data_IF_892580056388
#
_entry.id   IF_892580056388
#
_cell.length_a   1.000
_cell.length_b   1.000
_cell.length_c   1.000
_cell.angle_alpha   90.00
_cell.angle_beta   90.00
_cell.angle_gamma   90.00
#
_symmetry.space_group_name_H-M   'P 1'
#
loop_
_entity.id
_entity.type
_entity.pdbx_description
1 polymer ?
#
# COMPACT_ATOMS: atom_id res chain seq x y z
N UNK A 1 31.89 -48.59 -12.74
CA UNK A 1 31.10 -47.44 -13.55
C UNK A 1 29.48 -46.68 -13.53
N UNK A 2 28.85 -48.36 -13.74
CA UNK A 2 27.50 -48.16 -13.89
C UNK A 2 26.77 -48.00 -12.62
N UNK A 3 27.07 -48.81 -11.36
CA UNK A 3 26.65 -48.43 -10.02
C UNK A 3 26.73 -46.99 -9.56
N UNK A 4 28.17 -46.73 -10.25
CA UNK A 4 28.58 -44.80 -9.33
C UNK A 4 27.61 -43.98 -10.37
N UNK A 5 27.23 -44.15 -11.54
CA UNK A 5 26.39 -43.28 -12.39
C UNK A 5 24.71 -43.31 -11.77
N UNK A 6 24.43 -44.56 -11.77
CA UNK A 6 23.19 -44.72 -11.12
C UNK A 6 22.80 -44.27 -9.31
N UNK A 7 24.22 -44.34 -8.67
CA UNK A 7 24.50 -43.98 -7.37
C UNK A 7 24.05 -42.25 -7.10
N UNK A 8 24.86 -41.63 -8.08
CA UNK A 8 24.41 -40.14 -8.58
C UNK A 8 23.46 -39.72 -9.01
N UNK A 9 22.55 -40.31 -9.99
CA UNK A 9 21.39 -39.35 -10.24
C UNK A 9 20.18 -40.10 -8.86
N UNK A 10 20.22 -41.56 -7.93
CA UNK A 10 19.31 -41.29 -7.14
C UNK A 10 19.59 -40.48 -5.91
N UNK A 11 21.06 -39.94 -6.02
CA UNK A 11 21.48 -39.43 -4.68
C UNK A 11 20.82 -37.24 -5.01
N UNK A 12 21.22 -37.02 -6.57
CA UNK A 12 20.14 -35.86 -6.80
C UNK A 12 18.85 -35.90 -7.01
N UNK A 13 18.00 -36.78 -7.61
CA UNK A 13 16.87 -37.25 -7.26
C UNK A 13 16.27 -36.82 -5.73
N UNK A 14 16.91 -37.77 -5.08
CA UNK A 14 16.53 -37.25 -3.79
C UNK A 14 16.76 -35.98 -2.96
N UNK A 15 18.27 -35.49 -3.53
CA UNK A 15 18.06 -33.84 -3.01
C UNK A 15 17.21 -33.03 -3.06
N UNK A 16 16.87 -33.09 -4.63
CA UNK A 16 15.71 -32.38 -5.06
C UNK A 16 14.55 -32.84 -5.02
N UNK A 17 13.63 -33.75 -4.25
CA UNK A 17 12.63 -33.91 -3.36
C UNK A 17 12.78 -33.55 -2.15
N UNK A 18 13.93 -33.34 -1.24
CA UNK A 18 14.00 -33.04 -0.06
C UNK A 18 13.96 -31.56 -0.19
N UNK A 19 14.33 -30.90 -1.22
CA UNK A 19 14.31 -29.47 -1.08
C UNK A 19 13.14 -28.84 -1.62
N UNK A 20 12.17 -29.65 -2.33
CA UNK A 20 10.82 -29.53 -2.79
C UNK A 20 9.75 -29.50 -1.65
N UNK A 21 10.54 -30.62 -0.80
CA UNK A 21 9.83 -30.66 0.68
C UNK A 21 9.92 -29.58 1.99
N UNK A 22 11.06 -29.69 1.83
CA UNK A 22 11.50 -28.21 2.62
C UNK A 22 10.46 -26.93 2.23
N UNK A 23 11.16 -26.46 0.71
CA UNK A 23 10.26 -25.24 0.26
C UNK A 23 8.64 -25.21 0.78
N UNK A 24 8.16 -26.78 0.72
CA UNK A 24 6.36 -26.80 0.48
C UNK A 24 6.46 -26.61 2.06
N UNK A 25 7.12 -27.01 3.24
CA UNK A 25 7.04 -26.88 4.23
C UNK A 25 7.31 -25.45 4.73
N UNK A 26 8.11 -24.44 4.12
CA UNK A 26 8.00 -23.11 4.53
C UNK A 26 6.88 -22.20 4.19
N UNK A 27 6.61 -22.63 3.23
CA UNK A 27 5.43 -21.94 2.45
C UNK A 27 3.90 -22.54 3.05
N UNK A 28 3.95 -23.93 3.95
CA UNK A 28 2.99 -23.80 4.63
C UNK A 28 3.31 -23.28 5.93
N UNK A 29 3.81 -23.17 6.46
CA UNK A 29 4.16 -22.80 7.50
C UNK A 29 4.13 -21.06 7.74
N UNK A 30 3.89 -20.35 6.74
CA UNK A 30 3.58 -18.95 6.53
C UNK A 30 2.04 -18.89 7.33
N UNK A 31 1.21 -19.41 6.49
CA UNK A 31 0.04 -19.60 7.18
C UNK A 31 -0.79 -19.68 8.49
N UNK A 32 0.41 -19.37 9.43
CA UNK A 32 -0.79 -19.49 10.48
C UNK A 32 -1.19 -18.68 11.26
N UNK A 33 -2.47 -19.18 10.99
CA UNK A 33 -3.48 -18.41 12.06
C UNK A 33 -3.12 -18.00 13.24
N UNK A 34 -3.31 -16.58 13.09
CA UNK A 34 -3.00 -15.52 14.38
C UNK A 34 -4.12 -15.99 15.81
N UNK A 35 -3.85 -16.49 16.54
CA UNK A 35 -4.69 -16.75 17.30
C UNK A 35 -5.11 -15.59 18.33
N UNK A 36 -6.30 -14.85 18.30
CA UNK A 36 -6.95 -13.80 18.37
C UNK A 36 -7.64 -14.23 20.09
N UNK A 37 -6.42 -13.67 21.52
CA UNK A 37 -7.11 -13.42 22.21
C UNK A 37 -8.08 -12.57 23.07
N UNK A 38 -8.92 -13.00 23.71
CA UNK A 38 -10.06 -12.21 24.38
C UNK A 38 -9.59 -10.64 24.53
N UNK A 39 -10.65 -9.44 24.11
CA UNK A 39 -10.08 -8.14 24.50
C UNK A 39 -8.87 -7.87 23.73
N UNK A 40 -8.55 -8.39 22.77
CA UNK A 40 -7.15 -7.43 21.86
C UNK A 40 -7.77 -6.54 20.92
N UNK A 41 -6.52 -5.63 20.42
CA UNK A 41 -6.58 -4.91 19.64
C UNK A 41 -6.08 -5.26 18.57
N UNK A 42 -6.36 -4.67 17.29
CA UNK A 42 -5.59 -4.76 15.58
C UNK A 42 -5.04 -3.57 15.66
N UNK A 43 -3.75 -4.27 15.65
CA UNK A 43 -2.46 -3.19 15.29
C UNK A 43 -2.31 -2.84 13.76
N UNK A 44 -3.24 -1.97 13.19
CA UNK A 44 -2.85 -1.78 12.29
C UNK A 44 -1.89 -0.91 12.19
N UNK A 45 -0.33 -1.29 11.21
CA UNK A 45 0.64 -0.08 10.92
C UNK A 45 0.45 0.05 9.71
N UNK A 46 0.39 1.29 9.35
CA UNK A 46 0.52 2.19 8.10
C UNK A 46 1.81 2.44 7.53
N UNK A 47 2.74 1.98 7.61
CA UNK A 47 4.15 1.83 7.21
C UNK A 47 4.78 1.06 6.11
N UNK A 48 5.05 2.14 4.65
CA UNK A 48 5.43 1.06 3.91
C UNK A 48 4.98 1.73 2.40
N UNK A 49 4.74 1.14 1.33
CA UNK A 49 4.02 1.27 0.05
C UNK A 49 2.88 0.33 -0.24
N UNK A 50 1.55 0.46 -0.71
CA UNK A 50 0.48 -0.02 -1.04
C UNK A 50 0.20 -0.32 -2.99
N UNK A 51 0.33 -1.99 -2.46
CA UNK A 51 0.06 -2.43 -3.74
C UNK A 51 -1.38 -2.73 -3.51
N UNK A 52 -2.08 -2.59 -5.00
CA UNK A 52 -3.69 -3.30 -5.01
C UNK A 52 -3.95 -4.65 -4.59
N UNK A 53 -2.46 -5.53 -4.55
CA UNK A 53 -2.85 -7.16 -4.06
C UNK A 53 -0.99 -7.24 -3.32
N UNK A 54 -1.27 -8.06 -2.39
CA UNK A 54 0.20 -8.50 -2.03
C UNK A 54 0.72 -9.17 -3.05
N UNK A 55 2.03 -8.98 -2.91
CA UNK A 55 3.17 -10.03 -4.05
C UNK A 55 4.01 -10.50 -2.76
N UNK A 56 3.47 -11.96 -2.30
CA UNK A 56 4.27 -12.82 -1.75
C UNK A 56 5.51 -13.06 -2.44
N UNK A 57 6.24 -12.00 -2.34
CA UNK A 57 7.64 -12.63 -2.85
C UNK A 57 8.98 -13.15 -2.00
N UNK A 58 9.22 -13.99 -2.13
CA UNK A 58 10.26 -14.91 -1.27
C UNK A 58 11.09 -14.37 -0.17
N UNK A 59 11.81 -13.69 -2.02
CA UNK A 59 13.02 -12.21 -1.70
C UNK A 59 12.47 -11.50 -0.51
N UNK A 60 11.62 -10.22 -0.24
CA UNK A 60 10.96 -9.75 1.03
C UNK A 60 11.02 -10.04 1.71
N UNK A 61 11.26 -11.40 2.22
CA UNK A 61 11.96 -11.86 3.86
C UNK A 61 13.42 -12.02 3.71
N UNK A 62 14.22 -11.56 2.44
CA UNK A 62 15.67 -11.71 3.14
C UNK A 62 15.94 -10.00 2.73
N UNK A 63 15.03 -9.30 2.52
CA UNK A 63 15.57 -7.74 2.20
C UNK A 63 15.02 -7.07 3.43
N UNK A 64 14.18 -7.58 4.40
CA UNK A 64 14.18 -6.97 5.74
C UNK A 64 12.98 -6.28 5.34
N UNK A 65 12.54 -5.15 6.43
CA UNK A 65 11.55 -4.56 6.37
C UNK A 65 11.03 -3.15 5.85
N UNK A 66 12.56 -2.95 5.73
CA UNK A 66 12.58 -1.72 5.30
C UNK A 66 11.98 -1.71 3.47
N UNK A 67 10.68 -2.59 3.19
CA UNK A 67 10.55 -2.56 1.88
C UNK A 67 9.02 -3.23 1.68
N UNK A 68 8.25 -3.69 2.73
CA UNK A 68 7.18 -4.33 2.83
C UNK A 68 6.37 -3.25 2.17
N UNK A 69 5.35 -4.06 1.32
CA UNK A 69 4.24 -3.75 0.78
C UNK A 69 2.99 -4.57 1.27
N UNK A 70 2.12 -3.68 1.19
CA UNK A 70 0.86 -4.20 2.21
C UNK A 70 0.06 -4.63 0.85
N UNK A 71 -0.89 -5.27 0.79
CA UNK A 71 -2.23 -5.50 -0.35
C UNK A 71 -3.27 -4.51 0.32
N UNK A 72 -3.90 -4.35 -0.48
CA UNK A 72 -4.55 -3.43 -0.28
C UNK A 72 -5.99 -4.24 -0.09
N UNK A 73 -6.16 -5.18 -0.67
CA UNK A 73 -6.85 -6.49 -0.51
C UNK A 73 -6.94 -7.24 1.06
N UNK A 74 -5.39 -7.29 1.28
CA UNK A 74 -5.24 -7.83 3.05
C UNK A 74 -5.72 -6.70 3.58
N UNK A 75 -5.26 -5.85 3.85
CA UNK A 75 -5.80 -4.40 4.80
C UNK A 75 -7.60 -4.36 5.28
N UNK A 76 -7.95 -4.25 3.88
CA UNK A 76 -9.69 -4.38 3.81
C UNK A 76 -9.80 -6.05 4.90
N UNK A 77 -9.76 -6.60 3.88
CA UNK A 77 -10.20 -8.01 4.62
C UNK A 77 -9.74 -8.33 6.30
N UNK A 78 -8.61 -7.64 6.85
CA UNK A 78 -8.22 -7.63 8.00
C UNK A 78 -9.09 -7.02 8.99
N UNK A 79 -9.54 -5.80 8.20
CA UNK A 79 -10.20 -5.03 8.84
C UNK A 79 -11.67 -5.29 9.26
N UNK A 80 -12.37 -6.21 8.09
CA UNK A 80 -13.35 -6.85 8.02
C UNK A 80 -13.59 -8.09 8.83
N UNK A 81 -12.67 -8.69 9.32
CA UNK A 81 -12.17 -9.69 10.21
C UNK A 81 -12.57 -9.13 11.34
N UNK A 82 -11.33 -8.40 11.69
CA UNK A 82 -11.51 -7.74 12.67
C UNK A 82 -13.04 -7.01 13.48
N UNK A 83 -13.71 -6.72 12.55
CA UNK A 83 -15.47 -5.56 12.79
C UNK A 83 -15.82 -7.15 13.07
N UNK A 84 -15.85 -8.30 12.23
CA UNK A 84 -16.76 -9.35 12.68
C UNK A 84 -16.22 -10.56 13.96
N UNK A 85 -15.16 -10.22 14.79
CA UNK A 85 -14.46 -11.11 15.52
C UNK A 85 -14.61 -10.42 17.00
N UNK A 86 -15.65 -10.52 17.74
CA UNK A 86 -16.13 -10.42 19.06
C UNK A 86 -14.72 -10.21 20.18
N UNK A 87 -13.95 -11.09 19.46
CA UNK A 87 -12.53 -10.92 20.67
C UNK A 87 -11.89 -9.79 20.61
N UNK A 88 -11.78 -8.76 19.71
CA UNK A 88 -11.14 -7.79 18.88
C UNK A 88 -11.93 -6.43 19.67
N UNK A 89 -11.63 -5.46 20.47
CA UNK A 89 -12.67 -4.47 20.72
C UNK A 89 -12.38 -2.76 19.98
N UNK A 90 -11.24 -2.88 18.95
CA UNK A 90 -11.06 -1.93 18.45
C UNK A 90 -9.60 -2.10 17.76
N UNK A 91 -9.68 -0.93 16.74
CA UNK A 91 -8.27 -1.06 16.10
C UNK A 91 -7.26 0.04 16.91
N UNK A 92 -6.17 0.06 16.73
CA UNK A 92 -5.15 1.08 16.97
C UNK A 92 -4.19 1.30 15.32
N UNK A 93 -4.39 2.71 14.52
CA UNK A 93 -3.32 2.65 13.64
C UNK A 93 -2.50 3.57 14.10
N UNK A 94 -0.95 3.02 13.65
CA UNK A 94 0.24 3.65 13.92
C UNK A 94 0.26 4.21 12.69
N UNK A 95 0.29 5.25 12.40
CA UNK A 95 0.37 5.98 11.25
C UNK A 95 2.28 6.68 10.94
N UNK A 96 2.60 5.70 10.19
CA UNK A 96 4.16 6.45 10.35
C UNK A 96 4.38 7.06 8.84
N UNK A 97 4.53 6.01 8.00
CA UNK A 97 4.07 6.84 6.28
C UNK A 97 3.67 5.38 5.17
N UNK A 98 2.38 6.04 4.59
CA UNK A 98 2.11 5.10 3.54
C UNK A 98 1.69 5.70 2.30
N UNK A 99 2.61 5.31 1.46
CA UNK A 99 2.57 5.24 -0.08
C UNK A 99 1.56 4.91 -0.81
N UNK A 100 0.57 5.65 -0.74
CA UNK A 100 -0.66 5.08 -1.42
C UNK A 100 -1.66 6.49 -2.17
N UNK A 101 -1.90 5.78 -3.08
CA UNK A 101 -2.98 6.74 -4.10
C UNK A 101 -4.10 7.20 -3.31
N UNK A 102 -5.01 8.43 -3.41
CA UNK A 102 -6.28 8.72 -2.85
C UNK A 102 -7.14 7.51 -3.22
N UNK A 103 -7.69 7.34 -4.17
CA UNK A 103 -8.41 6.20 -4.48
C UNK A 103 -8.29 5.12 -3.34
N UNK A 104 -7.22 3.98 -2.75
CA UNK A 104 -6.55 3.51 -2.31
C UNK A 104 -6.93 3.67 -0.23
N UNK A 105 -6.64 4.89 -0.79
CA UNK A 105 -6.74 5.59 1.29
C UNK A 105 -8.36 6.01 1.39
N UNK A 106 -8.76 6.40 0.42
CA UNK A 106 -10.47 6.35 0.74
C UNK A 106 -11.43 5.11 0.67
N UNK A 107 -10.85 4.02 0.02
CA UNK A 107 -11.03 2.11 0.84
C UNK A 107 -10.70 2.07 1.44
N UNK A 108 -9.65 2.35 2.37
CA UNK A 108 -9.37 1.53 3.70
C UNK A 108 -10.23 2.49 4.81
N UNK A 109 -10.60 3.88 4.61
CA UNK A 109 -10.86 4.89 5.57
C UNK A 109 -12.20 4.50 5.25
N UNK A 110 -13.01 3.96 4.08
CA UNK A 110 -14.29 3.77 4.21
C UNK A 110 -14.88 2.25 4.82
N UNK A 111 -13.80 1.52 4.71
CA UNK A 111 -13.53 0.32 5.48
C UNK A 111 -13.60 0.67 7.06
N UNK A 112 -12.80 1.52 7.65
CA UNK A 112 -12.53 1.70 9.17
C UNK A 112 -13.67 2.87 9.23
N UNK A 113 -14.44 3.25 8.43
CA UNK A 113 -15.85 4.06 8.83
C UNK A 113 -16.65 2.87 9.10
N UNK A 114 -16.95 2.06 8.29
CA UNK A 114 -17.43 0.07 8.39
C UNK A 114 -17.36 -0.60 9.89
N UNK A 115 -16.08 -0.44 10.21
CA UNK A 115 -15.71 -0.94 11.02
C UNK A 115 -16.45 -0.37 12.53
N UNK A 116 -15.94 0.89 12.74
CA UNK A 116 -16.99 1.78 13.64
C UNK A 116 -18.42 1.21 13.65
N UNK A 117 -19.06 1.05 12.56
CA UNK A 117 -21.20 0.28 13.07
C UNK A 117 -20.94 -0.52 13.70
N UNK A 118 -19.99 -1.35 13.81
CA UNK A 118 -19.67 -2.59 15.11
C UNK A 118 -19.93 -2.03 16.69
N UNK A 119 -19.61 -0.71 16.50
CA UNK A 119 -19.47 -0.17 18.19
C UNK A 119 -18.13 -0.09 18.93
N UNK A 120 -16.84 -0.60 17.98
CA UNK A 120 -15.48 -1.14 18.33
C UNK A 120 -15.32 0.47 18.22
N UNK A 121 -13.57 0.65 18.95
CA UNK A 121 -13.09 2.34 18.86
C UNK A 121 -11.91 2.17 17.69
N UNK A 122 -11.59 3.64 16.94
CA UNK A 122 -10.41 3.42 16.54
C UNK A 122 -9.44 4.24 17.25
N UNK A 123 -8.49 4.32 17.52
CA UNK A 123 -7.03 5.22 18.12
C UNK A 123 -5.90 5.19 17.00
N UNK A 124 -5.63 6.22 16.25
CA UNK A 124 -4.62 6.73 15.88
C UNK A 124 -3.44 7.26 16.42
N UNK A 125 -2.65 6.90 16.08
CA UNK A 125 -1.18 7.57 16.45
C UNK A 125 -0.36 8.33 15.54
N UNK A 126 0.72 9.31 15.46
CA UNK A 126 1.73 9.13 14.23
C UNK A 126 2.61 10.64 15.25
N UNK A 127 4.04 9.97 14.83
CA UNK A 127 5.12 11.23 14.96
C UNK A 127 4.94 11.79 14.18
N UNK A 128 4.36 11.99 12.78
CA UNK A 128 3.74 12.84 11.94
C UNK A 128 2.95 12.83 11.23
N UNK A 129 2.16 13.56 10.94
CA UNK A 129 0.92 12.92 9.53
C UNK A 129 1.26 14.35 8.53
N UNK A 130 1.62 13.58 7.43
CA UNK A 130 1.42 13.46 6.38
C UNK A 130 -0.64 13.95 5.86
N UNK A 131 -0.77 14.71 5.01
CA UNK A 131 -1.83 15.01 4.75
C UNK A 131 -2.89 13.94 4.36
N UNK A 132 -2.22 12.95 3.73
CA UNK A 132 -3.16 11.30 3.27
C UNK A 132 -3.35 10.41 4.26
N UNK A 133 -2.56 10.49 5.50
CA UNK A 133 -2.30 9.88 6.55
C UNK A 133 -3.57 10.60 7.56
N UNK A 134 -3.05 11.75 7.74
CA UNK A 134 -4.40 12.31 8.39
C UNK A 134 -5.59 11.94 7.85
N UNK A 135 -5.66 12.31 6.38
CA UNK A 135 -7.07 12.37 6.47
C UNK A 135 -7.57 10.56 6.64
N UNK A 136 -6.58 9.67 6.11
CA UNK A 136 -7.32 8.62 6.60
C UNK A 136 -7.43 7.92 8.29
N UNK A 137 -6.34 8.21 9.16
CA UNK A 137 -6.74 8.71 10.76
C UNK A 137 -7.76 9.58 10.91
N UNK A 138 -7.72 10.65 10.41
CA UNK A 138 -9.25 11.51 10.82
C UNK A 138 -10.85 10.90 11.28
N UNK A 139 -11.06 8.97 10.87
CA UNK A 139 -12.25 8.37 10.96
C UNK A 139 -11.58 8.06 12.51
N UNK A 140 -10.84 7.93 13.06
CA UNK A 140 -11.10 7.42 14.72
C UNK A 140 -11.02 8.50 15.32
N UNK A 141 -11.80 7.83 16.47
CA UNK A 141 -12.65 8.25 17.66
C UNK A 141 -11.40 9.24 18.42
N UNK A 142 -10.18 8.81 18.62
CA UNK A 142 -8.80 10.07 19.11
C UNK A 142 -7.40 9.78 17.95
N UNK A 143 -7.35 11.02 17.22
CA UNK A 143 -5.84 11.26 16.87
C UNK A 143 -5.09 11.80 17.52
N UNK A 144 -4.07 11.00 18.10
CA UNK A 144 -3.23 11.51 19.08
C UNK A 144 -1.60 11.64 17.70
N UNK A 145 -1.34 12.97 17.92
CA UNK A 145 -0.03 13.37 17.65
C UNK A 145 1.10 13.75 18.48
N UNK A 146 2.30 12.68 18.28
CA UNK A 146 3.62 13.03 18.95
C UNK A 146 4.02 14.69 19.09
N UNK A 147 4.30 15.47 20.49
CA UNK A 147 4.22 16.00 20.84
C UNK A 147 5.40 17.38 20.19
N UNK A 148 6.01 16.47 19.68
CA UNK A 148 7.35 17.24 19.02
C UNK A 148 7.15 17.13 17.53
N UNK A 149 6.22 16.44 16.44
CA UNK A 149 5.55 15.83 15.85
C UNK A 149 4.83 17.16 14.79
N UNK A 150 4.43 16.93 13.32
CA UNK A 150 3.52 17.94 12.78
C UNK A 150 2.49 16.99 11.97
N UNK A 151 1.73 18.45 11.31
CA UNK A 151 0.62 17.65 10.86
C UNK A 151 1.27 19.06 9.15
N UNK A 152 0.83 17.95 8.44
CA UNK A 152 0.81 18.79 6.88
C UNK A 152 -0.52 18.65 6.60
N UNK A 153 -0.65 20.11 6.09
CA UNK A 153 -2.26 20.61 5.62
C UNK A 153 -1.62 21.82 4.66
N UNK A 154 -1.79 21.23 3.74
CA UNK A 154 -1.73 21.95 2.22
C UNK A 154 -2.76 21.64 0.94
N UNK A 155 -3.80 21.35 1.52
CA UNK A 155 -4.50 20.93 0.20
C UNK A 155 -3.89 20.42 -1.07
N UNK A 156 -4.12 20.55 -2.30
CA UNK A 156 -4.22 20.32 -3.74
C UNK A 156 -3.70 21.61 -4.74
N UNK A 157 -2.82 21.28 -5.20
CA UNK A 157 -2.04 22.48 -6.15
C UNK A 157 -1.91 21.90 -7.63
N UNK A 158 -2.05 22.63 -8.77
CA UNK A 158 -1.15 22.22 -9.94
C UNK A 158 -0.82 23.36 -10.71
N UNK A 159 0.48 23.28 -10.90
CA UNK A 159 1.06 24.47 -11.56
C UNK A 159 1.35 24.16 -12.99
N UNK A 160 0.93 23.75 -14.58
CA UNK A 160 1.09 23.82 -15.59
C UNK A 160 2.55 24.91 -16.35
N UNK A 161 3.10 24.27 -16.83
CA UNK A 161 3.84 25.61 -17.39
C UNK A 161 3.31 25.86 -19.08
N UNK A 162 3.41 26.41 -19.24
CA UNK A 162 2.68 26.45 -21.05
C UNK A 162 4.23 26.94 -21.72
N UNK A 163 4.43 26.19 -23.22
CA UNK A 163 6.14 26.72 -23.74
C UNK A 163 5.46 27.09 -25.06
N UNK A 164 4.17 27.22 -25.64
CA UNK A 164 3.92 27.67 -26.96
C UNK A 164 4.49 28.87 -27.38
N UNK A 165 4.95 30.36 -26.21
CA UNK A 165 5.07 31.09 -26.79
C UNK A 165 6.72 31.21 -26.91
N UNK A 166 7.33 29.94 -25.76
CA UNK A 166 8.76 30.32 -25.80
C UNK A 166 9.27 29.01 -26.74
N UNK A 167 8.42 28.02 -27.73
CA UNK A 167 8.36 27.39 -28.53
C UNK A 167 8.36 28.44 -30.22
N UNK A 168 7.43 29.53 -29.95
CA UNK A 168 7.29 30.37 -31.03
C UNK A 168 8.44 31.41 -31.21
N UNK A 169 9.29 31.60 -30.27
CA UNK A 169 10.36 32.57 -30.44
C UNK A 169 11.54 31.97 -30.85
N UNK A 170 11.28 30.57 -30.81
CA UNK A 170 12.93 30.01 -31.12
C UNK A 170 12.66 29.28 -32.67
N UNK A 171 11.36 29.59 -33.18
CA UNK A 171 11.27 28.72 -34.43
C UNK A 171 10.20 27.66 -34.56
N UNK A 172 9.46 27.11 -33.32
CA UNK A 172 9.84 25.58 -33.44
C UNK A 172 7.71 25.63 -33.22
N UNK A 173 7.56 24.96 -34.59
CA UNK A 173 6.00 24.78 -34.41
C UNK A 173 5.75 23.38 -34.12
N UNK A 174 4.38 23.44 -33.24
CA UNK A 174 3.77 21.95 -32.78
C UNK A 174 2.72 21.44 -33.53
N UNK A 175 3.47 20.28 -34.06
CA UNK A 175 2.57 19.72 -35.23
C UNK A 175 1.18 18.61 -33.78
N UNK A 176 -0.07 18.90 -33.40
CA UNK A 176 -0.69 17.87 -32.61
C UNK A 176 -1.85 17.26 -33.31
N UNK A 177 -1.46 15.82 -33.23
CA UNK A 177 -2.70 14.88 -33.37
C UNK A 177 -3.27 14.84 -32.38
N UNK A 178 -4.96 15.25 -31.99
CA UNK A 178 -5.72 14.72 -30.77
C UNK A 178 -6.97 14.35 -31.27
N UNK A 179 -7.61 13.21 -30.68
CA UNK A 179 -8.76 12.83 -30.80
C UNK A 179 -9.62 13.24 -29.69
N UNK A 180 -10.72 14.11 -29.44
CA UNK A 180 -11.68 14.15 -28.84
C UNK A 180 -11.24 15.10 -28.31
N UNK A 181 -12.30 16.29 -27.62
CA UNK A 181 -12.22 17.69 -26.38
C UNK A 181 -11.57 17.89 -25.52
N UNK A 182 -10.97 16.68 -24.88
CA UNK A 182 -11.04 16.58 -23.56
C UNK A 182 -9.57 16.20 -23.34
N UNK A 183 -8.45 16.37 -24.50
CA UNK A 183 -7.04 15.82 -24.86
C UNK A 183 -6.57 17.21 -24.28
N UNK A 184 -6.29 17.03 -22.99
CA UNK A 184 -5.75 18.40 -22.49
C UNK A 184 -4.30 18.23 -22.21
N UNK A 185 -3.65 17.47 -22.48
CA UNK A 185 -1.89 16.89 -22.11
C UNK A 185 -1.23 17.26 -23.14
N UNK A 186 -2.25 17.96 -24.51
CA UNK A 186 -1.27 18.71 -25.35
C UNK A 186 -1.24 20.61 -25.08
N UNK A 187 -2.06 20.82 -23.97
CA UNK A 187 -2.72 22.41 -23.97
C UNK A 187 -0.60 23.00 -23.49
N UNK A 188 -0.41 22.45 -22.83
CA UNK A 188 1.20 23.06 -23.06
C UNK A 188 1.92 23.68 -23.78
N UNK A 189 1.98 22.76 -24.97
CA UNK A 189 2.34 23.12 -26.07
C UNK A 189 1.84 24.17 -27.01
N UNK A 190 0.28 24.29 -27.12
CA UNK A 190 -0.69 25.20 -27.57
C UNK A 190 -1.28 26.03 -27.37
N UNK A 191 -1.35 26.04 -26.10
CA UNK A 191 -1.95 27.11 -25.17
C UNK A 191 -1.42 28.03 -24.42
N UNK A 192 -1.52 29.16 -23.97
CA UNK A 192 -0.70 29.91 -22.67
C UNK A 192 -1.68 29.81 -21.37
N UNK A 193 -2.51 29.26 -21.29
CA UNK A 193 -3.33 28.84 -20.16
C UNK A 193 -3.94 27.68 -19.99
N UNK A 194 -4.77 27.29 -18.78
CA UNK A 194 -5.65 25.97 -19.01
C UNK A 194 -7.10 26.62 -19.54
N UNK A 195 -7.53 25.48 -20.27
CA UNK A 195 -8.93 25.60 -20.87
C UNK A 195 -10.32 25.17 -19.20
N UNK A 196 -11.29 26.16 -19.73
CA UNK A 196 -12.08 26.04 -18.55
C UNK A 196 -12.27 24.83 -17.95
#
# INVERSE_FOLDING_TARGET
TFATITGIIVSVVVLVFISILVVFSMVSSSESETQVRKNSIMMLDLNGALAERSQDNPFDALMGDNYKTYGLDDILSSIKKAKENDDIKGIYIEATSLGAGFASREEIRNALKDFKESGKFIVAYGDSYSQGLYYLSSVADKVLLNPQGMVEWRGLAATPMFFKDLLAKIGVEMQIFKVGTYKSAVEPFISTEMSP
#
